data_IF_767700265469
#
_entry.id   IF_767700265469
#
_cell.length_a   1.000
_cell.length_b   1.000
_cell.length_c   1.000
_cell.angle_alpha   90.00
_cell.angle_beta   90.00
_cell.angle_gamma   90.00
#
_symmetry.space_group_name_H-M   'P 1'
#
loop_
_entity.id
_entity.type
_entity.pdbx_description
1 polymer ?
#
# COMPACT_ATOMS: atom_id res chain seq x y z
N UNK A 1 -18.67 -4.63 23.57
CA UNK A 1 -18.21 -4.78 22.18
C UNK A 1 -18.28 -4.36 21.44
N UNK A 2 -19.10 -2.93 21.32
CA UNK A 2 -19.19 -2.30 20.47
C UNK A 2 -17.39 -1.44 20.04
N UNK A 3 -16.75 -1.62 21.05
CA UNK A 3 -15.51 -1.25 21.13
C UNK A 3 -14.29 -1.93 19.88
N UNK A 4 -14.88 -3.49 20.18
CA UNK A 4 -13.99 -4.40 19.57
C UNK A 4 -14.60 -4.81 18.45
N UNK A 5 -15.85 -4.43 17.75
CA UNK A 5 -16.54 -4.56 16.65
C UNK A 5 -15.42 -3.19 15.70
N UNK A 6 -15.75 -2.23 16.22
CA UNK A 6 -15.46 -1.01 15.72
C UNK A 6 -13.74 -1.17 15.12
N UNK A 7 -12.78 -1.59 15.91
CA UNK A 7 -11.44 -2.04 15.70
C UNK A 7 -11.05 -3.15 14.90
N UNK A 8 -12.24 -3.69 14.75
CA UNK A 8 -12.19 -5.16 14.16
C UNK A 8 -12.67 -4.72 12.90
N UNK A 9 -13.33 -3.69 12.93
CA UNK A 9 -13.93 -3.12 11.11
C UNK A 9 -13.01 -2.38 9.96
N UNK A 10 -11.75 -1.69 11.59
CA UNK A 10 -10.86 -0.70 10.77
C UNK A 10 -9.90 -1.19 9.68
N UNK A 11 -9.88 -0.58 8.95
CA UNK A 11 -9.54 -0.82 7.60
C UNK A 11 -7.48 -0.58 7.77
N UNK A 12 -6.41 -1.15 7.82
CA UNK A 12 -5.26 -0.50 7.52
C UNK A 12 -4.94 -0.17 6.54
N UNK A 13 -4.56 0.88 5.76
CA UNK A 13 -4.26 1.65 4.91
C UNK A 13 -2.47 1.95 4.70
N UNK A 14 -2.15 0.68 3.36
CA UNK A 14 -0.93 0.79 3.41
C UNK A 14 -0.23 1.30 2.24
N UNK A 15 0.74 2.53 2.27
CA UNK A 15 1.64 2.42 1.18
C UNK A 15 2.59 1.74 1.15
N UNK A 16 3.04 1.08 -0.35
CA UNK A 16 4.10 0.72 -0.33
C UNK A 16 5.42 1.52 -1.19
N UNK A 17 6.62 1.46 -0.48
CA UNK A 17 7.52 2.18 -1.01
C UNK A 17 8.98 1.08 -1.39
N UNK A 18 8.69 1.17 -3.08
CA UNK A 18 9.62 0.46 -3.72
C UNK A 18 8.54 -0.67 -4.68
N UNK A 19 8.79 -0.54 -5.71
CA UNK A 19 8.10 -1.48 -6.86
C UNK A 19 8.69 -2.68 -7.22
N UNK A 20 9.88 -2.99 -6.85
CA UNK A 20 10.47 -4.58 -7.47
C UNK A 20 10.06 -5.24 -7.65
N UNK A 21 10.72 -6.78 -7.62
CA UNK A 21 10.39 -8.07 -7.11
C UNK A 21 10.03 -7.92 -5.77
N UNK A 22 10.51 -7.69 -4.99
CA UNK A 22 9.87 -8.34 -3.27
C UNK A 22 8.90 -7.61 -2.79
N UNK A 23 8.30 -6.31 -3.51
CA UNK A 23 7.07 -5.85 -3.71
C UNK A 23 6.00 -6.53 -4.62
N UNK A 24 6.56 -6.91 -5.78
CA UNK A 24 5.78 -7.67 -6.49
C UNK A 24 5.45 -9.31 -6.00
N UNK A 25 6.54 -10.04 -5.56
CA UNK A 25 5.96 -11.65 -5.24
C UNK A 25 6.38 -11.87 -3.63
N UNK A 26 6.29 -10.75 -2.47
CA UNK A 26 6.17 -10.88 -1.24
C UNK A 26 5.11 -10.14 -0.87
N UNK A 27 5.37 -8.53 -0.44
CA UNK A 27 5.22 -7.88 0.08
C UNK A 27 3.57 -7.47 -0.26
N UNK A 28 3.18 -6.65 -1.94
CA UNK A 28 2.33 -6.80 -1.67
C UNK A 28 0.99 -7.94 -1.83
N UNK A 29 1.52 -9.29 -2.29
CA UNK A 29 0.65 -10.14 -2.31
C UNK A 29 0.01 -10.47 -0.42
N UNK A 30 1.18 -10.54 0.31
CA UNK A 30 0.91 -10.73 2.02
C UNK A 30 -0.10 -9.42 2.19
N UNK A 31 -0.05 -8.19 1.99
CA UNK A 31 -1.03 -7.38 2.15
C UNK A 31 -2.22 -7.89 1.71
N UNK A 32 -2.49 -8.34 0.41
CA UNK A 32 -3.84 -8.19 -0.45
C UNK A 32 -4.52 -9.37 0.22
N UNK A 33 -3.91 -10.76 0.88
CA UNK A 33 -4.52 -11.61 1.84
C UNK A 33 -4.83 -11.09 3.19
N UNK A 34 -4.85 -10.18 3.54
CA UNK A 34 -5.03 -9.58 4.90
C UNK A 34 -6.35 -8.95 4.96
N UNK A 35 -7.28 -9.44 5.17
CA UNK A 35 -8.71 -8.44 4.85
C UNK A 35 -8.91 -7.13 5.70
N UNK A 36 -7.66 -7.21 6.81
CA UNK A 36 -7.26 -6.03 7.52
C UNK A 36 -6.64 -4.75 6.90
N UNK A 37 -5.95 -5.12 5.66
CA UNK A 37 -5.48 -3.77 4.88
C UNK A 37 -5.76 -4.05 3.73
N UNK A 38 -5.49 -2.88 3.17
CA UNK A 38 -5.65 -2.32 1.79
C UNK A 38 -4.63 -1.72 1.70
N UNK A 39 -3.78 -1.59 0.52
CA UNK A 39 -2.77 -1.27 -0.39
C UNK A 39 -3.41 -0.15 -1.15
N UNK A 40 -3.48 0.96 -0.55
CA UNK A 40 -3.95 2.33 -1.28
C UNK A 40 -2.78 3.11 -2.05
N UNK A 41 -1.47 2.67 -2.12
CA UNK A 41 -0.46 3.67 -2.28
C UNK A 41 0.79 3.04 -3.10
N UNK A 42 1.30 3.00 -4.27
CA UNK A 42 2.97 2.44 -4.13
C UNK A 42 3.42 3.72 -5.15
N UNK A 43 4.90 3.60 -4.76
CA UNK A 43 5.48 4.45 -5.00
C UNK A 43 6.99 3.82 -5.03
N UNK A 44 7.68 4.52 -6.19
CA UNK A 44 9.11 4.13 -6.83
C UNK A 44 9.52 5.51 -7.73
N UNK A 45 10.57 5.86 -7.51
CA UNK A 45 11.29 6.87 -8.42
C UNK A 45 11.55 6.65 -9.74
N UNK A 46 11.39 4.94 -10.33
CA UNK A 46 10.99 4.98 -11.52
C UNK A 46 9.72 4.77 -11.70
N UNK A 47 8.52 5.30 -11.95
CA UNK A 47 7.37 5.80 -11.82
C UNK A 47 6.56 4.44 -13.17
N UNK A 48 7.30 4.12 -13.89
CA UNK A 48 7.13 2.82 -14.52
C UNK A 48 6.64 1.79 -13.67
N UNK A 49 7.12 1.49 -13.06
CA UNK A 49 7.88 0.48 -12.29
C UNK A 49 6.26 0.13 -11.25
N UNK A 50 6.15 1.89 -11.07
CA UNK A 50 4.96 1.53 -9.63
C UNK A 50 3.47 1.71 -10.39
N UNK A 51 3.13 1.90 -11.95
CA UNK A 51 2.59 2.37 -12.47
C UNK A 51 2.24 0.17 -12.85
N UNK A 52 3.47 -0.41 -13.31
CA UNK A 52 2.76 -1.25 -13.66
C UNK A 52 2.40 -2.45 -12.35
N UNK A 53 3.03 -2.50 -11.32
CA UNK A 53 2.52 -3.04 -10.31
C UNK A 53 1.12 -2.92 -9.47
N UNK A 54 0.78 -1.17 -9.75
CA UNK A 54 -0.79 -0.29 -9.36
C UNK A 54 -1.85 -1.19 -10.30
N UNK A 55 -1.17 -1.59 -11.75
CA UNK A 55 -2.21 -2.07 -12.93
C UNK A 55 -2.54 -3.53 -12.26
N UNK A 56 -1.14 -4.08 -11.74
CA UNK A 56 -1.47 -5.68 -11.69
C UNK A 56 -2.55 -6.04 -10.53
N UNK A 57 -2.19 -4.92 -9.75
CA UNK A 57 -2.55 -5.00 -8.04
C UNK A 57 -3.75 -4.33 -7.76
N UNK A 58 -4.34 -3.59 -8.54
CA UNK A 58 -5.51 -2.54 -8.04
C UNK A 58 -5.03 -1.66 -7.48
N UNK A 59 -4.11 -0.91 -7.40
CA UNK A 59 -3.54 -0.42 -6.55
C UNK A 59 -4.13 1.08 -6.93
N UNK A 60 -5.13 2.20 -6.08
CA UNK A 60 -5.60 2.98 -6.69
C UNK A 60 -4.46 4.60 -6.92
N UNK A 61 -3.29 4.97 -6.27
CA UNK A 61 -2.35 6.17 -6.14
C UNK A 61 -1.07 5.30 -7.30
N UNK A 62 -0.30 6.02 -7.51
CA UNK A 62 0.55 6.09 -7.90
C UNK A 62 1.84 7.14 -7.78
N UNK A 63 2.70 6.91 -6.98
CA UNK A 63 3.88 8.28 -6.95
C UNK A 63 5.28 7.80 -7.21
N UNK A 64 5.99 8.81 -7.73
CA UNK A 64 7.15 8.65 -7.98
C UNK A 64 8.51 9.22 -7.24
N UNK A 65 7.39 10.29 -6.00
CA UNK A 65 8.45 10.92 -4.87
C UNK A 65 7.50 10.63 -3.86
N UNK A 66 8.89 9.73 -2.67
CA UNK A 66 8.00 9.34 -1.61
C UNK A 66 7.59 10.53 -0.65
N UNK A 67 7.89 11.63 -0.67
CA UNK A 67 7.38 12.64 -0.02
C UNK A 67 5.60 12.85 -0.58
N UNK A 68 5.60 12.60 -1.32
CA UNK A 68 3.79 12.55 -1.81
C UNK A 68 3.28 12.11 -0.75
N UNK A 69 4.21 10.56 -0.62
CA UNK A 69 3.05 9.80 0.05
C UNK A 69 2.98 10.12 1.39
N UNK A 70 4.41 10.40 2.33
CA UNK A 70 4.42 10.94 3.65
C UNK A 70 3.56 12.18 4.20
N UNK A 71 3.03 12.90 2.53
CA UNK A 71 1.87 13.94 3.52
C UNK A 71 0.79 13.24 3.19
N UNK A 72 0.55 12.64 2.76
CA UNK A 72 -1.42 11.85 2.90
C UNK A 72 -1.10 11.18 4.26
N UNK A 73 -2.70 12.34 5.21
CA UNK A 73 -3.28 11.60 6.56
C UNK A 73 -3.88 10.32 6.65
N UNK A 74 -4.46 9.91 5.19
CA UNK A 74 -4.82 8.51 5.30
C UNK A 74 -4.36 7.36 5.83
N UNK A 75 -2.74 7.50 5.33
CA UNK A 75 -1.86 5.74 5.63
C UNK A 75 -1.86 5.89 6.75
N UNK A 76 -1.77 4.52 7.34
CA UNK A 76 -1.53 4.30 8.59
C UNK A 76 -0.46 3.15 8.72
N UNK A 77 -0.11 2.96 7.82
CA UNK A 77 1.29 1.96 7.46
C UNK A 77 2.24 1.88 6.03
N UNK A 78 3.89 2.59 6.46
CA UNK A 78 4.70 2.58 5.57
C UNK A 78 5.50 1.39 5.64
N UNK A 79 4.97 0.64 4.50
CA UNK A 79 6.54 -0.71 4.10
C UNK A 79 6.96 -0.40 3.14
N UNK A 80 8.32 0.14 3.32
CA UNK A 80 9.85 -0.36 2.82
C UNK A 80 10.48 -1.24 2.00
N UNK A 81 10.17 -1.54 0.52
CA UNK A 81 10.68 -2.73 0.32
C UNK A 81 12.50 -2.10 -0.35
#
# INVERSE_FOLDING_TARGET
MAAQSNDSARTVRVAVLGAGAWARLAHIPGFKRDARCEVVAICDPQRHMAEALAAEFGIPSVYSDHREVLAREDIDLIDVC
#
